data_IF_928307284087
#
_entry.id   IF_928307284087
#
_cell.length_a   1.000
_cell.length_b   1.000
_cell.length_c   1.000
_cell.angle_alpha   90.00
_cell.angle_beta   90.00
_cell.angle_gamma   90.00
#
_symmetry.space_group_name_H-M   'P 1'
#
loop_
_entity.id
_entity.type
_entity.pdbx_description
1 polymer ?
#
# COMPACT_ATOMS: atom_id res chain seq x y z
N UNK A 1 -14.47 8.09 22.98
CA UNK A 1 -12.88 8.94 22.45
C UNK A 1 -12.43 7.81 21.39
N UNK A 2 -12.33 9.39 20.09
CA UNK A 2 -11.91 8.70 18.74
C UNK A 2 -10.24 8.45 18.68
N UNK A 3 -10.29 7.19 18.54
CA UNK A 3 -8.97 6.38 18.45
C UNK A 3 -8.24 6.89 16.49
N UNK A 4 -7.13 7.59 16.82
CA UNK A 4 -6.44 7.76 15.50
C UNK A 4 -6.61 6.99 14.39
N UNK A 5 -7.16 7.81 13.38
CA UNK A 5 -7.12 6.68 12.39
C UNK A 5 -5.65 6.57 12.07
N UNK A 6 -5.57 5.04 10.90
CA UNK A 6 -4.09 4.85 10.30
C UNK A 6 -3.63 5.71 9.28
N UNK A 7 -2.14 5.46 9.66
CA UNK A 7 -1.07 6.07 8.98
C UNK A 7 -0.87 5.42 7.61
N UNK A 8 -0.87 6.56 6.35
CA UNK A 8 -0.22 5.93 5.03
C UNK A 8 0.66 7.02 5.36
N UNK A 9 1.65 6.05 4.29
CA UNK A 9 3.34 7.29 3.82
C UNK A 9 2.90 7.95 2.51
N UNK A 10 3.32 9.03 2.69
CA UNK A 10 2.69 10.31 1.59
C UNK A 10 4.18 10.71 1.00
N UNK A 11 4.18 11.45 -0.45
CA UNK A 11 5.39 11.72 -0.90
C UNK A 11 6.38 12.30 -0.01
N UNK A 12 5.91 13.26 1.21
CA UNK A 12 6.52 14.08 1.69
C UNK A 12 6.48 14.42 3.68
N UNK A 13 5.95 13.04 3.42
CA UNK A 13 5.20 12.66 5.01
C UNK A 13 4.10 11.61 5.69
N UNK A 14 3.60 11.56 6.61
CA UNK A 14 2.72 10.86 6.73
C UNK A 14 0.96 10.85 6.92
N UNK A 15 0.44 10.69 6.16
CA UNK A 15 -1.38 10.98 6.22
C UNK A 15 -1.78 9.61 6.68
N UNK A 16 -3.64 10.29 7.48
CA UNK A 16 -3.91 9.79 8.61
C UNK A 16 -5.12 9.34 7.48
N UNK A 17 -5.64 8.32 7.39
CA UNK A 17 -6.81 7.93 6.38
C UNK A 17 -7.74 6.98 7.40
N UNK A 18 -9.03 7.12 7.64
CA UNK A 18 -9.97 6.38 8.02
C UNK A 18 -10.13 5.38 7.10
N UNK A 19 -11.28 4.44 7.77
CA UNK A 19 -11.84 3.48 6.48
C UNK A 19 -12.51 3.77 5.65
N UNK A 20 -12.42 3.24 4.16
CA UNK A 20 -13.33 3.96 3.14
C UNK A 20 -14.72 4.25 3.33
N UNK A 21 -15.13 5.46 2.59
CA UNK A 21 -16.85 5.60 2.69
C UNK A 21 -17.57 5.07 1.70
N UNK A 22 -18.07 4.11 1.54
CA UNK A 22 -18.98 3.75 0.83
C UNK A 22 -19.96 4.77 0.00
N UNK A 23 -19.56 5.63 -0.63
CA UNK A 23 -20.83 6.54 -0.74
C UNK A 23 -21.60 6.49 -1.81
N UNK A 24 -21.93 4.91 -2.49
CA UNK A 24 -23.04 4.17 -3.28
C UNK A 24 -24.05 4.85 -3.73
N UNK A 25 -24.69 6.03 -2.66
CA UNK A 25 -25.47 6.95 -3.10
C UNK A 25 -25.50 7.60 -4.59
N UNK A 26 -23.84 8.07 -5.24
CA UNK A 26 -23.65 8.53 -6.35
C UNK A 26 -22.84 7.35 -7.13
N UNK A 27 -23.15 6.30 -7.81
CA UNK A 27 -22.18 5.00 -7.96
C UNK A 27 -21.01 5.61 -9.03
N UNK A 28 -21.63 6.62 -9.26
CA UNK A 28 -20.59 7.26 -10.66
C UNK A 28 -19.16 8.17 -9.93
N UNK A 29 -19.58 8.61 -8.62
CA UNK A 29 -18.28 9.18 -8.07
C UNK A 29 -18.08 8.78 -6.79
N UNK A 30 -18.27 7.45 -7.01
CA UNK A 30 -18.37 6.15 -5.31
C UNK A 30 -16.65 6.69 -5.45
N UNK A 31 -16.36 7.07 -4.09
CA UNK A 31 -14.95 6.81 -3.92
C UNK A 31 -14.60 5.65 -3.19
N UNK A 32 -13.54 5.03 -4.26
CA UNK A 32 -13.01 3.37 -3.84
C UNK A 32 -12.26 3.72 -2.71
N UNK A 33 -12.58 2.38 -1.80
CA UNK A 33 -12.05 2.48 -0.47
C UNK A 33 -10.28 1.98 -0.71
N UNK A 34 -9.49 2.27 -2.08
CA UNK A 34 -8.52 1.71 -1.86
C UNK A 34 -7.60 3.14 -2.04
N UNK A 35 -6.46 3.29 -1.31
CA UNK A 35 -5.60 4.26 -1.09
C UNK A 35 -4.28 3.79 -1.50
N UNK A 36 -3.28 4.74 -2.01
CA UNK A 36 -1.81 4.67 -2.45
C UNK A 36 -0.80 4.90 -0.65
N UNK A 37 0.18 4.30 -0.76
CA UNK A 37 1.24 4.11 0.37
C UNK A 37 2.49 3.78 -0.34
N UNK A 38 3.50 4.71 0.01
CA UNK A 38 4.74 4.84 -1.06
C UNK A 38 5.66 3.93 -0.12
N UNK A 39 5.56 3.25 0.66
CA UNK A 39 6.77 2.49 1.15
C UNK A 39 6.35 1.90 2.64
N UNK A 40 5.56 2.30 3.47
CA UNK A 40 5.05 2.00 4.61
C UNK A 40 3.46 2.21 4.80
N UNK A 41 2.60 1.27 5.91
CA UNK A 41 1.24 1.52 6.25
C UNK A 41 1.36 1.38 7.90
N UNK A 42 0.49 1.92 9.02
CA UNK A 42 0.87 1.53 10.00
C UNK A 42 -0.76 1.48 10.41
N UNK A 43 -1.31 0.62 10.86
CA UNK A 43 -2.66 0.38 10.84
C UNK A 43 -2.75 1.02 12.56
N UNK A 44 -4.13 2.05 13.08
CA UNK A 44 -4.35 2.13 14.09
C UNK A 44 -5.98 1.39 14.32
N UNK A 45 -6.67 1.32 15.11
CA UNK A 45 -7.79 0.83 15.64
C UNK A 45 -7.79 -0.40 16.87
N UNK A 46 -9.10 -0.52 17.04
CA UNK A 46 -9.16 -1.30 18.42
C UNK A 46 -8.46 -3.11 18.41
N UNK A 47 -7.98 -3.63 17.36
CA UNK A 47 -6.76 -4.75 16.88
C UNK A 47 -5.22 -4.23 17.11
N UNK A 48 -4.59 -4.71 18.02
CA UNK A 48 -2.84 -4.57 17.52
C UNK A 48 -2.47 -3.58 17.19
N UNK A 49 -1.67 -2.58 17.30
CA UNK A 49 -1.43 -1.92 15.94
C UNK A 49 -0.05 -2.97 15.07
N UNK A 50 0.01 -2.62 13.90
CA UNK A 50 0.69 -3.39 13.12
C UNK A 50 1.25 -2.14 11.66
N UNK A 51 2.62 -2.27 11.84
CA UNK A 51 3.38 -1.73 10.44
C UNK A 51 3.81 -2.87 9.23
N UNK A 52 3.23 -2.46 8.32
CA UNK A 52 3.37 -3.08 6.87
C UNK A 52 4.07 -2.18 6.05
N UNK A 53 5.39 -2.84 5.69
CA UNK A 53 6.49 -2.40 4.58
C UNK A 53 6.87 -3.13 3.70
N UNK A 54 6.42 -2.11 2.90
CA UNK A 54 6.90 -2.64 1.34
C UNK A 54 8.05 -1.66 0.12
N UNK A 55 8.74 -2.42 -0.34
CA UNK A 55 9.50 -2.01 -1.70
C UNK A 55 8.73 -1.06 -2.38
N UNK A 56 8.34 0.20 -2.18
CA UNK A 56 7.79 1.05 -3.37
C UNK A 56 6.33 1.48 -2.77
N UNK A 57 5.64 1.47 -4.22
CA UNK A 57 4.22 1.99 -4.33
C UNK A 57 3.25 0.77 -4.18
N UNK A 58 2.49 1.00 -3.12
CA UNK A 58 0.97 -0.34 -2.90
C UNK A 58 0.00 0.81 -3.05
N UNK A 59 -1.11 -0.08 -3.09
CA UNK A 59 -2.52 -0.27 -3.33
C UNK A 59 -2.82 -0.72 -1.82
N UNK A 60 -3.79 -0.28 -0.93
CA UNK A 60 -4.39 -0.85 0.28
C UNK A 60 -5.61 -0.42 0.23
N UNK A 61 -6.91 -1.14 0.87
CA UNK A 61 -7.86 -0.71 1.54
C UNK A 61 -8.02 -1.13 3.45
N UNK A 62 -8.21 -0.08 4.00
CA UNK A 62 -9.05 -0.16 4.97
C UNK A 62 -10.55 -0.91 5.55
N UNK A 63 -10.73 -1.62 5.75
CA UNK A 63 -12.16 -2.49 6.55
C UNK A 63 -12.49 -1.27 7.77
N UNK A 64 -13.95 -1.88 8.19
CA UNK A 64 -14.25 -0.67 9.27
C UNK A 64 -13.89 -1.67 10.79
N UNK A 65 -13.25 -2.83 10.36
CA UNK A 65 -12.57 -3.22 11.78
C UNK A 65 -11.48 -3.46 11.70
N UNK A 66 -11.02 -2.38 11.37
CA UNK A 66 -9.45 -2.60 11.49
C UNK A 66 -8.45 -3.28 10.65
N UNK A 67 -9.45 -3.95 9.50
CA UNK A 67 -8.80 -4.68 8.71
C UNK A 67 -7.97 -3.86 7.63
N UNK A 68 -6.60 -4.39 6.98
CA UNK A 68 -6.04 -4.08 6.06
C UNK A 68 -6.46 -4.55 5.14
N UNK A 69 -6.81 -4.67 3.41
CA UNK A 69 -6.54 -5.53 2.48
C UNK A 69 -5.32 -4.66 1.56
N UNK A 70 -4.29 -5.84 1.07
CA UNK A 70 -3.34 -6.01 0.20
C UNK A 70 -3.42 -5.71 -1.38
N UNK A 71 -3.53 -4.96 -2.05
CA UNK A 71 -3.38 -5.59 -3.75
C UNK A 71 -2.26 -6.25 -3.86
N UNK A 72 -2.03 -7.34 -4.42
CA UNK A 72 -1.08 -7.65 -4.69
C UNK A 72 -0.99 -7.83 -6.11
N UNK A 73 -1.70 -7.75 -6.80
CA UNK A 73 -1.88 -7.82 -8.92
C UNK A 73 -3.30 -7.67 -8.90
N UNK A 74 -3.05 -6.63 -10.14
CA UNK A 74 -3.98 -5.78 -10.53
C UNK A 74 -4.14 -5.80 -11.88
N UNK A 75 -4.89 -6.91 -12.26
CA UNK A 75 -5.13 -7.40 -13.93
C UNK A 75 -6.44 -7.08 -14.93
N UNK A 76 -5.91 -5.99 -16.16
CA UNK A 76 -7.20 -5.33 -16.34
C UNK A 76 -6.84 -5.57 -18.03
N UNK A 77 -8.01 -5.40 -18.45
CA UNK A 77 -8.37 -5.79 -20.12
C UNK A 77 -8.14 -5.27 -21.19
N UNK A 78 -8.72 -3.56 -20.83
CA UNK A 78 -8.69 -3.19 -21.40
C UNK A 78 -8.50 -1.62 -20.73
N UNK A 79 -7.84 -0.27 -21.20
CA UNK A 79 -7.75 0.57 -21.18
C UNK A 79 -9.06 1.38 -20.33
N UNK A 80 -9.95 1.63 -21.15
CA UNK A 80 -11.17 2.12 -20.85
C UNK A 80 -12.25 1.32 -21.33
N UNK A 81 -13.10 1.06 -20.41
CA UNK A 81 -14.09 0.30 -20.93
C UNK A 81 -15.65 0.74 -21.05
N UNK A 82 -16.07 0.27 -21.86
CA UNK A 82 -17.25 1.16 -22.07
C UNK A 82 -18.91 0.53 -21.57
N UNK A 83 -18.47 -0.48 -20.62
CA UNK A 83 -19.25 -1.34 -19.73
C UNK A 83 -19.07 -1.03 -18.39
N UNK A 84 -17.96 0.18 -17.84
CA UNK A 84 -18.38 0.23 -16.59
C UNK A 84 -19.64 0.89 -15.51
N UNK A 85 -19.70 -0.03 -14.59
CA UNK A 85 -21.09 0.73 -13.43
C UNK A 85 -21.03 1.36 -13.34
N UNK A 86 -19.77 1.92 -13.12
CA UNK A 86 -20.20 3.66 -12.16
C UNK A 86 -19.73 4.59 -13.73
N UNK A 87 -19.69 4.40 -14.88
CA UNK A 87 -19.97 5.76 -15.40
C UNK A 87 -20.30 5.04 -16.88
N UNK A 88 -21.55 5.41 -17.93
CA UNK A 88 -22.16 5.39 -18.80
C UNK A 88 -20.97 5.99 -19.96
N UNK A 89 -20.16 5.09 -21.15
CA UNK A 89 -19.14 5.27 -21.84
C UNK A 89 -17.54 5.05 -21.26
N UNK A 90 -16.81 5.71 -22.46
CA UNK A 90 -15.44 5.34 -22.43
C UNK A 90 -15.14 6.54 -21.51
N UNK A 91 -13.75 6.50 -20.74
CA UNK A 91 -12.95 7.21 -20.04
C UNK A 91 -11.82 8.12 -21.12
N UNK A 92 -11.51 7.23 -22.20
CA UNK A 92 -10.46 7.57 -23.08
C UNK A 92 -10.52 6.08 -24.55
N UNK A 93 -9.65 6.49 -25.12
CA UNK A 93 -9.60 5.12 -25.98
C UNK A 93 -9.97 3.80 -26.13
N UNK A 94 -10.87 2.88 -26.44
CA UNK A 94 -11.18 1.29 -26.22
C UNK A 94 -9.88 0.79 -26.69
N UNK A 95 -8.94 0.72 -26.10
CA UNK A 95 -7.55 0.21 -26.40
C UNK A 95 -7.90 -1.03 -25.29
N UNK A 96 -7.69 -2.14 -26.14
CA UNK A 96 -7.76 -3.82 -25.30
C UNK A 96 -5.76 -3.58 -24.76
N UNK A 97 -5.34 -4.24 -23.53
CA UNK A 97 -4.32 -4.23 -22.86
C UNK A 97 -4.28 -5.48 -22.47
N UNK A 98 -3.54 -6.24 -23.27
CA UNK A 98 -3.50 -8.16 -22.93
C UNK A 98 -1.81 -8.13 -22.19
N UNK A 99 -1.06 -7.37 -22.14
CA UNK A 99 -0.04 -7.45 -21.28
C UNK A 99 -0.26 -6.83 -20.21
N UNK A 100 -1.16 -5.78 -19.43
CA UNK A 100 -1.58 -5.69 -18.56
C UNK A 100 -2.57 -6.30 -17.81
N UNK A 101 -2.96 -7.65 -18.52
CA UNK A 101 -3.09 -8.96 -17.58
C UNK A 101 -2.02 -9.46 -16.63
N UNK A 102 -0.82 -8.95 -16.51
CA UNK A 102 0.51 -9.44 -15.99
C UNK A 102 0.16 -10.83 -15.53
N UNK A 103 0.41 -11.67 -16.97
CA UNK A 103 0.63 -12.74 -17.27
C UNK A 103 1.93 -13.60 -16.59
N UNK A 104 1.96 -14.66 -16.16
CA UNK A 104 3.46 -15.19 -15.21
C UNK A 104 3.64 -14.95 -13.71
N UNK A 105 4.88 -15.88 -14.04
CA UNK A 105 5.04 -15.67 -12.39
C UNK A 105 5.89 -13.88 -11.79
N UNK A 106 5.04 -14.35 -10.60
CA UNK A 106 4.93 -12.95 -9.41
C UNK A 106 5.61 -13.46 -8.45
N UNK A 107 6.92 -12.73 -8.01
CA UNK A 107 6.84 -12.18 -6.86
C UNK A 107 6.82 -11.79 -5.62
N UNK A 108 6.09 -11.33 -4.64
CA UNK A 108 6.16 -9.81 -4.37
C UNK A 108 6.29 -9.98 -2.44
N UNK A 109 7.30 -8.62 -2.14
CA UNK A 109 8.21 -9.15 -0.90
C UNK A 109 7.16 -7.63 -0.16
N UNK A 110 7.60 -7.79 1.01
CA UNK A 110 6.90 -6.83 2.19
C UNK A 110 7.49 -7.76 3.36
N UNK A 111 7.30 -6.96 4.22
CA UNK A 111 7.38 -7.36 5.41
C UNK A 111 6.05 -6.65 6.19
N UNK A 112 5.93 -7.19 7.98
CA UNK A 112 4.88 -6.60 8.39
C UNK A 112 5.51 -7.12 10.04
N UNK A 113 5.36 -6.54 10.86
CA UNK A 113 5.61 -6.56 12.10
C UNK A 113 4.78 -5.56 13.14
N UNK A 114 4.40 -6.41 14.04
CA UNK A 114 3.84 -5.35 15.36
C UNK A 114 4.09 -4.39 15.59
N UNK A 115 3.33 -3.08 15.71
CA UNK A 115 4.21 -1.56 16.58
C UNK A 115 3.45 -1.24 17.08
N UNK A 116 3.99 -1.78 18.64
CA UNK A 116 4.54 -1.47 19.66
C UNK A 116 4.99 -0.07 20.01
N UNK A 117 4.37 1.02 20.95
CA UNK A 117 5.03 2.05 21.30
C UNK A 117 4.89 3.18 20.90
N UNK A 118 5.54 4.26 21.46
CA UNK A 118 4.64 5.80 20.59
C UNK A 118 5.52 6.19 19.57
N UNK A 119 4.73 6.54 18.48
CA UNK A 119 5.71 6.92 17.29
C UNK A 119 5.78 8.48 17.37
N UNK A 120 7.18 9.18 17.40
CA UNK A 120 7.01 10.44 17.01
C UNK A 120 6.49 11.53 16.45
N UNK A 121 6.31 12.91 16.26
CA UNK A 121 5.74 13.62 15.69
C UNK A 121 5.84 13.34 13.99
N UNK A 122 6.89 13.07 13.73
CA UNK A 122 7.43 12.27 12.00
C UNK A 122 6.46 10.99 11.89
N UNK A 123 6.26 10.32 12.65
CA UNK A 123 5.11 9.33 12.26
C UNK A 123 6.19 8.11 12.04
N UNK A 124 7.52 8.26 11.97
CA UNK A 124 8.79 7.46 11.73
C UNK A 124 9.17 6.50 13.21
N UNK A 125 8.48 5.31 13.24
CA UNK A 125 9.10 3.70 13.88
C UNK A 125 10.49 3.45 12.77
N UNK A 126 11.48 3.21 12.96
CA UNK A 126 12.49 3.49 12.48
C UNK A 126 12.43 2.44 11.49
N UNK A 127 12.94 3.43 9.75
CA UNK A 127 13.45 3.07 8.63
C UNK A 127 14.19 1.72 8.78
N UNK A 128 14.84 1.42 9.71
CA UNK A 128 15.30 -0.04 9.60
C UNK A 128 15.07 -1.04 9.65
N UNK A 129 13.40 -1.07 9.79
CA UNK A 129 12.98 -2.91 9.19
C UNK A 129 13.06 -2.59 7.65
N UNK A 130 12.96 -1.68 7.36
CA UNK A 130 13.32 -0.86 5.51
C UNK A 130 14.34 -1.30 5.24
N UNK A 131 15.77 -0.55 6.01
CA UNK A 131 17.00 -0.89 5.49
C UNK A 131 17.09 -2.65 6.25
N UNK A 132 17.45 -2.77 7.21
CA UNK A 132 17.43 -4.43 7.27
C UNK A 132 16.54 -5.31 6.15
N UNK A 133 15.44 -4.78 5.86
CA UNK A 133 14.85 -6.22 4.82
C UNK A 133 15.43 -5.89 3.61
N UNK A 134 15.10 -5.12 2.92
CA UNK A 134 16.04 -4.60 1.20
C UNK A 134 17.27 -4.30 1.26
N UNK A 135 18.13 -4.25 1.69
CA UNK A 135 20.08 -4.69 1.73
C UNK A 135 19.94 -5.67 2.04
N UNK A 136 20.90 -6.05 0.92
CA UNK A 136 21.35 -7.87 0.80
C UNK A 136 22.39 -7.79 2.17
N UNK A 137 22.56 -8.34 2.83
CA UNK A 137 24.32 -8.02 4.12
C UNK A 137 25.07 -7.98 3.28
N UNK A 138 25.71 -6.30 3.66
CA UNK A 138 26.71 -6.30 3.23
C UNK A 138 27.97 -7.00 3.66
N UNK A 139 28.60 -8.14 3.16
CA UNK A 139 29.82 -9.10 3.96
C UNK A 139 30.45 -7.94 3.57
N UNK A 140 31.30 -7.52 4.70
CA UNK A 140 32.33 -7.06 4.47
C UNK A 140 33.33 -8.15 3.93
N UNK A 141 34.23 -8.23 2.81
CA UNK A 141 35.07 -9.01 2.40
C UNK A 141 36.57 -9.15 3.62
N UNK A 142 36.93 -10.27 4.08
CA UNK A 142 37.83 -10.14 5.11
C UNK A 142 38.75 -9.43 4.55
N UNK A 143 39.52 -8.36 5.05
CA UNK A 143 40.56 -7.56 4.41
C UNK A 143 41.95 -8.39 3.85
N UNK A 144 42.22 -7.84 2.82
CA UNK A 144 43.32 -8.03 2.26
C UNK A 144 44.69 -8.94 3.75
N UNK A 145 45.24 -9.92 3.37
CA UNK A 145 45.72 -10.24 4.22
C UNK A 145 47.11 -9.62 3.49
N UNK A 146 48.09 -9.03 4.27
CA UNK A 146 49.04 -8.52 4.07
C UNK A 146 50.10 -9.41 4.07
N UNK A 147 50.93 -9.57 2.81
CA UNK A 147 52.12 -10.51 2.37
C UNK A 147 53.37 -9.69 2.51
#
# INVERSE_FOLDING_TARGET
>A
MAWPWPNGSAPLGTEHRGPGRDNRSWPEEATLPTAPAQGFLRSAGPVPPFQLDWPGFFEYELGSEGDVALTLCRSVGQLSRTDNRNRLGHAGWATATPAAQEPGRHVVEFSIAPARGYVGPTGVHPIWIRAAYLSDPIVQAPPPSLQ
#
